data_IF_507823817305
#
_entry.id   IF_507823817305
#
_cell.length_a   1.000
_cell.length_b   1.000
_cell.length_c   1.000
_cell.angle_alpha   90.00
_cell.angle_beta   90.00
_cell.angle_gamma   90.00
#
_symmetry.space_group_name_H-M   'P 1'
#
loop_
_entity.id
_entity.type
_entity.pdbx_description
1 polymer ?
#
# COMPACT_ATOMS: atom_id res chain seq x y z
N UNK A 1 2.66 55.68 -12.05
CA UNK A 1 3.27 56.15 -11.21
C UNK A 1 2.05 54.43 -10.26
N UNK A 2 2.61 52.83 -10.86
CA UNK A 2 2.38 52.03 -9.67
C UNK A 2 3.28 51.49 -9.17
N UNK A 3 3.28 51.63 -8.12
CA UNK A 3 4.55 51.54 -7.45
C UNK A 3 4.19 50.09 -7.29
N UNK A 4 5.08 49.21 -7.60
CA UNK A 4 4.99 47.74 -7.19
C UNK A 4 5.90 47.79 -5.97
N UNK A 5 5.35 47.95 -4.75
CA UNK A 5 6.29 47.81 -3.42
C UNK A 5 6.15 46.34 -3.14
N UNK A 6 7.36 45.75 -4.02
CA UNK A 6 7.51 44.41 -3.68
C UNK A 6 7.71 44.52 -1.99
N UNK A 7 7.09 44.14 -1.51
CA UNK A 7 6.78 43.49 0.03
C UNK A 7 7.83 42.85 0.00
N UNK A 8 9.37 42.95 1.20
CA UNK A 8 9.96 41.74 1.41
C UNK A 8 9.45 40.25 2.07
N UNK A 9 9.88 39.45 1.48
CA UNK A 9 9.43 37.85 1.75
C UNK A 9 8.31 37.71 2.88
N UNK A 10 7.41 38.16 2.44
CA UNK A 10 6.29 37.68 3.32
C UNK A 10 5.69 36.17 3.55
N UNK A 11 6.30 35.65 4.12
CA UNK A 11 6.65 33.88 4.79
C UNK A 11 5.30 34.10 5.61
N UNK A 12 4.90 33.09 5.81
CA UNK A 12 3.82 32.43 6.55
C UNK A 12 3.74 30.88 6.83
N UNK A 13 4.05 30.84 8.29
CA UNK A 13 4.59 29.66 8.97
C UNK A 13 3.35 28.49 9.19
N UNK A 14 2.53 27.31 9.31
CA UNK A 14 1.27 27.19 9.28
C UNK A 14 2.16 25.48 10.13
N UNK A 15 1.57 25.87 11.08
CA UNK A 15 1.64 24.34 12.26
C UNK A 15 0.67 23.49 12.72
N UNK A 16 0.92 22.65 11.58
CA UNK A 16 -0.56 21.73 11.50
C UNK A 16 0.31 20.39 13.70
N UNK A 17 -0.81 20.55 14.29
CA UNK A 17 -0.71 20.32 16.04
C UNK A 17 -1.56 18.57 15.26
N UNK A 18 -0.92 17.60 15.72
CA UNK A 18 -1.69 15.99 15.63
C UNK A 18 -1.35 15.39 16.66
N UNK A 19 -2.05 14.16 17.04
CA UNK A 19 -2.14 13.38 18.09
C UNK A 19 -1.87 12.20 17.51
N UNK A 20 -1.68 12.21 16.02
CA UNK A 20 -0.88 11.33 15.20
C UNK A 20 0.25 11.66 14.41
N UNK A 21 0.60 11.13 13.01
CA UNK A 21 1.43 11.85 12.21
C UNK A 21 1.40 13.04 11.50
N UNK A 22 -0.27 13.66 11.40
CA UNK A 22 -0.63 15.25 10.91
C UNK A 22 -0.86 15.28 9.65
N UNK A 23 -0.62 13.85 9.03
CA UNK A 23 -1.08 13.83 7.30
C UNK A 23 -2.04 14.56 7.07
N UNK A 24 -3.17 14.28 7.45
CA UNK A 24 -4.70 15.26 7.18
C UNK A 24 -4.47 16.55 7.00
N UNK A 25 -3.84 17.28 8.28
CA UNK A 25 -3.54 18.63 8.61
C UNK A 25 -2.68 19.07 7.58
N UNK A 26 -1.76 18.59 7.34
CA UNK A 26 -0.54 18.61 6.23
C UNK A 26 -1.07 18.92 5.24
N UNK A 27 -1.74 18.08 4.30
CA UNK A 27 -2.33 17.80 3.03
C UNK A 27 -3.35 19.31 2.51
N UNK A 28 -4.70 19.36 3.63
CA UNK A 28 -5.40 20.30 3.67
C UNK A 28 -4.83 21.52 3.59
N UNK A 29 -3.58 21.87 4.59
CA UNK A 29 -2.69 23.05 4.57
C UNK A 29 -1.56 23.05 3.05
N UNK A 30 -1.22 22.45 2.94
CA UNK A 30 -0.60 22.48 1.55
C UNK A 30 -1.02 22.74 0.35
N UNK A 31 -2.45 22.14 0.41
CA UNK A 31 -3.16 22.40 -0.67
C UNK A 31 -3.50 23.73 -0.86
N UNK A 32 -4.30 24.18 0.54
CA UNK A 32 -4.64 25.45 0.65
C UNK A 32 -3.87 26.72 0.04
N UNK A 33 -2.56 26.41 0.34
CA UNK A 33 -1.46 27.24 0.41
C UNK A 33 -1.45 27.77 -1.08
N UNK A 34 -1.36 26.46 -2.30
CA UNK A 34 -1.06 27.15 -3.77
C UNK A 34 -2.35 28.23 -4.04
N UNK A 35 -3.12 28.32 -3.27
CA UNK A 35 -4.34 29.49 -3.48
C UNK A 35 -3.55 30.90 -3.18
N UNK A 36 -3.03 30.94 -2.70
CA UNK A 36 -2.02 31.86 -2.21
C UNK A 36 -0.17 32.00 -3.29
N UNK A 37 -0.15 32.36 -4.56
CA UNK A 37 1.39 32.60 -5.10
C UNK A 37 2.22 33.28 -5.29
N UNK A 38 1.73 34.44 -4.44
CA UNK A 38 2.81 35.68 -4.16
C UNK A 38 3.34 35.32 -2.78
N UNK A 39 3.00 34.24 -1.98
CA UNK A 39 3.34 34.75 -0.51
C UNK A 39 4.33 32.95 -0.22
N UNK A 40 5.06 33.04 0.21
CA UNK A 40 5.54 31.76 0.94
C UNK A 40 4.85 31.37 2.07
N UNK A 41 4.38 29.47 2.02
CA UNK A 41 3.80 29.19 2.88
C UNK A 41 4.21 28.17 3.15
N UNK A 42 5.03 27.82 4.42
CA UNK A 42 5.85 27.04 5.17
C UNK A 42 5.23 25.81 5.64
N UNK A 43 4.61 24.81 5.78
CA UNK A 43 3.92 23.93 6.52
C UNK A 43 5.06 22.70 7.50
N UNK A 44 4.68 22.97 8.92
CA UNK A 44 5.61 22.04 9.75
C UNK A 44 4.63 21.66 10.44
N UNK A 45 4.70 19.89 10.70
CA UNK A 45 3.87 19.24 11.87
C UNK A 45 4.44 18.56 13.04
N UNK A 46 3.78 19.47 13.89
CA UNK A 46 4.09 18.56 15.74
C UNK A 46 2.90 17.39 15.71
N UNK A 47 3.35 16.22 15.34
CA UNK A 47 3.14 14.61 15.52
C UNK A 47 3.14 14.23 17.02
N UNK A 48 2.17 13.21 17.11
CA UNK A 48 2.85 12.88 18.64
C UNK A 48 2.29 13.57 19.64
N UNK A 49 1.46 14.50 19.50
CA UNK A 49 0.84 15.50 20.83
C UNK A 49 -0.10 14.59 21.81
N UNK A 50 0.28 13.96 22.49
CA UNK A 50 -0.60 12.79 23.29
C UNK A 50 -1.21 13.11 24.54
N UNK A 51 -0.46 14.24 25.19
CA UNK A 51 -0.92 14.71 26.21
C UNK A 51 -0.63 16.53 26.61
N UNK A 52 -1.29 16.68 27.51
CA UNK A 52 -1.30 18.63 26.77
C UNK A 52 -0.08 19.30 27.80
N UNK A 53 1.00 18.98 28.27
CA UNK A 53 1.84 18.90 29.12
C UNK A 53 3.17 19.60 27.72
N UNK A 54 3.15 19.10 26.61
CA UNK A 54 3.85 19.14 25.61
C UNK A 54 2.82 20.47 24.57
N UNK A 55 2.19 21.16 25.37
CA UNK A 55 1.02 22.02 24.59
C UNK A 55 1.88 23.56 24.53
N UNK A 56 1.86 23.90 25.79
CA UNK A 56 2.64 25.52 26.25
C UNK A 56 3.89 25.33 25.32
N UNK A 57 4.81 24.15 24.73
CA UNK A 57 5.96 24.45 24.43
C UNK A 57 5.48 24.77 22.50
N UNK A 58 4.51 24.29 22.28
CA UNK A 58 4.51 24.25 20.75
C UNK A 58 3.76 25.21 20.67
N UNK A 59 2.91 26.11 21.53
CA UNK A 59 2.07 27.18 21.35
C UNK A 59 3.41 28.63 21.22
N UNK A 60 4.25 28.23 22.47
CA UNK A 60 5.14 29.31 22.26
C UNK A 60 6.29 29.20 21.30
N UNK A 61 6.65 28.03 20.71
CA UNK A 61 7.80 27.85 19.78
C UNK A 61 6.39 28.90 18.23
N UNK A 62 5.31 28.33 17.77
CA UNK A 62 4.76 29.00 16.96
C UNK A 62 4.42 30.35 17.11
N UNK A 63 4.07 30.95 18.46
CA UNK A 63 4.17 32.57 19.13
C UNK A 63 5.58 33.14 18.44
N UNK A 64 7.10 32.79 18.90
CA UNK A 64 8.04 32.85 18.50
C UNK A 64 8.18 33.57 17.23
N UNK A 65 7.75 32.96 16.35
CA UNK A 65 7.82 32.26 14.56
C UNK A 65 6.80 32.89 13.88
N UNK A 66 5.89 33.99 14.63
CA UNK A 66 4.82 34.33 14.50
C UNK A 66 4.12 33.53 13.19
N UNK A 67 4.07 32.06 13.36
CA UNK A 67 3.19 31.01 12.75
C UNK A 67 1.43 31.19 13.08
N UNK A 68 0.86 30.46 12.57
CA UNK A 68 -0.55 29.91 12.71
C UNK A 68 -0.63 28.30 12.97
N UNK A 69 -1.48 27.73 13.83
CA UNK A 69 -2.15 26.77 14.21
C UNK A 69 -2.92 26.11 13.07
N UNK A 70 -3.14 24.76 12.95
CA UNK A 70 -3.56 23.81 12.11
C UNK A 70 -3.90 22.77 12.67
N UNK A 71 -4.90 22.99 13.85
CA UNK A 71 -5.31 22.09 14.73
C UNK A 71 -6.18 20.64 14.09
N UNK A 72 -5.40 19.35 14.46
CA UNK A 72 -6.09 18.35 13.90
C UNK A 72 -6.45 17.03 15.35
N UNK A 73 -6.29 17.65 16.70
CA UNK A 73 -6.65 16.72 17.41
C UNK A 73 -7.76 16.71 18.09
N UNK A 74 -8.31 15.40 18.42
CA UNK A 74 -9.77 14.32 18.58
C UNK A 74 -9.89 14.53 20.03
N UNK A 75 -8.96 14.51 20.92
CA UNK A 75 -8.90 14.41 22.35
C UNK A 75 -9.57 15.66 22.81
N UNK A 76 -11.02 16.13 23.31
CA UNK A 76 -11.70 17.06 23.34
C UNK A 76 -10.66 18.20 24.69
N UNK A 77 -10.01 17.50 25.30
CA UNK A 77 -9.22 18.09 26.69
C UNK A 77 -7.98 19.16 26.14
N UNK A 78 -7.45 18.19 25.21
CA UNK A 78 -5.80 18.62 24.48
C UNK A 78 -6.15 19.69 23.31
N UNK A 79 -7.50 19.40 23.03
CA UNK A 79 -8.27 20.81 21.80
C UNK A 79 -8.48 21.73 22.29
N UNK A 80 -9.25 22.05 23.61
CA UNK A 80 -9.61 23.13 23.90
C UNK A 80 -8.62 23.68 24.73
N UNK A 81 -7.53 22.99 25.48
CA UNK A 81 -6.53 23.50 25.86
C UNK A 81 -5.79 24.63 25.19
N UNK A 82 -5.57 23.01 23.95
CA UNK A 82 -4.16 24.08 22.73
C UNK A 82 -5.16 25.30 22.04
N UNK A 83 -6.68 25.87 21.92
CA UNK A 83 -6.85 26.53 21.90
C UNK A 83 -6.97 27.47 22.82
N UNK A 84 -7.10 27.83 23.76
CA UNK A 84 -6.96 28.51 25.20
C UNK A 84 -5.19 29.36 24.81
N UNK A 85 -4.82 28.12 24.69
CA UNK A 85 -3.14 28.67 24.97
C UNK A 85 -3.10 29.34 23.96
N UNK A 86 -3.58 29.00 22.34
CA UNK A 86 -3.09 29.90 21.59
C UNK A 86 -3.91 31.36 21.26
N UNK A 87 -5.17 31.63 22.36
CA UNK A 87 -5.40 33.15 22.50
C UNK A 87 -4.80 33.60 23.16
N UNK A 88 -4.30 32.83 24.50
CA UNK A 88 -3.70 33.95 25.48
C UNK A 88 -2.50 34.14 24.78
N UNK A 89 -1.59 33.46 24.17
CA UNK A 89 -0.30 34.23 23.38
C UNK A 89 -0.71 34.68 22.11
N UNK A 90 -1.90 34.88 21.71
CA UNK A 90 -2.36 35.89 20.41
C UNK A 90 -1.53 35.16 18.83
N UNK A 91 -1.96 33.96 19.26
CA UNK A 91 -1.13 33.11 17.96
C UNK A 91 -3.01 32.12 17.00
N UNK A 92 -2.81 32.99 15.72
CA UNK A 92 -3.96 32.74 15.17
C UNK A 92 -4.07 31.17 14.94
N UNK A 93 -5.27 30.35 14.87
CA UNK A 93 -5.99 28.86 15.03
C UNK A 93 -6.43 28.34 14.00
N UNK A 94 -6.76 27.53 13.45
CA UNK A 94 -8.09 26.83 12.87
C UNK A 94 -7.91 25.37 13.53
N UNK A 95 -8.90 25.11 14.07
CA UNK A 95 -10.10 23.67 14.59
C UNK A 95 -10.39 23.15 13.83
N UNK A 96 -9.81 22.43 12.87
CA UNK A 96 -10.23 21.59 11.60
C UNK A 96 -11.15 20.03 12.35
N UNK A 97 -11.41 20.10 13.88
CA UNK A 97 -12.21 18.94 13.98
C UNK A 97 -12.86 19.33 15.20
N UNK A 98 -13.36 20.35 15.50
CA UNK A 98 -14.02 20.89 16.38
C UNK A 98 -15.39 20.84 15.72
N UNK A 99 -15.88 21.80 14.26
CA UNK A 99 -17.17 21.60 13.98
C UNK A 99 -17.43 20.39 13.52
N UNK A 100 -16.50 19.39 12.87
CA UNK A 100 -16.96 18.65 12.01
C UNK A 100 -17.52 17.60 13.09
N UNK A 101 -16.84 17.40 14.47
CA UNK A 101 -16.93 16.21 14.95
C UNK A 101 -18.43 16.77 16.19
N UNK A 102 -18.76 17.91 16.06
CA UNK A 102 -19.90 18.16 16.75
C UNK A 102 -21.42 18.02 15.60
N UNK A 103 -20.55 18.22 14.43
CA UNK A 103 -21.83 17.85 13.30
C UNK A 103 -21.98 16.36 13.77
N UNK A 104 -21.16 15.33 13.38
CA UNK A 104 -21.51 13.75 13.19
C UNK A 104 -21.93 13.48 14.79
N UNK A 105 -21.26 14.05 15.49
CA UNK A 105 -21.98 14.11 16.82
C UNK A 105 -23.27 13.90 16.89
N UNK A 106 -23.86 15.04 16.47
CA UNK A 106 -25.46 15.35 16.08
C UNK A 106 -26.29 14.93 15.54
N UNK A 107 -25.84 14.58 14.25
CA UNK A 107 -26.65 13.52 13.32
C UNK A 107 -26.60 12.03 13.26
N UNK A 108 -25.17 11.71 14.21
CA UNK A 108 -25.52 10.62 14.49
C UNK A 108 -25.66 10.14 16.19
N UNK A 109 -26.30 11.06 16.78
CA UNK A 109 -26.54 11.13 18.02
C UNK A 109 -26.13 10.20 19.22
N UNK A 110 -24.60 10.36 18.87
CA UNK A 110 -23.73 9.42 20.07
C UNK A 110 -22.48 10.18 20.17
N UNK A 111 -21.85 10.33 21.45
CA UNK A 111 -20.29 10.86 21.34
C UNK A 111 -19.35 10.23 20.89
N UNK A 112 -18.00 11.34 20.54
CA UNK A 112 -16.91 10.72 19.94
C UNK A 112 -16.29 9.18 20.61
N UNK A 113 -15.43 8.46 20.69
CA UNK A 113 -14.52 8.14 21.18
C UNK A 113 -13.33 8.35 22.05
N UNK A 114 -12.92 9.73 20.91
CA UNK A 114 -11.77 10.42 21.29
C UNK A 114 -10.51 9.92 21.22
N UNK A 115 -10.43 9.05 20.40
CA UNK A 115 -8.64 7.80 20.20
C UNK A 115 -8.07 8.46 19.42
N UNK A 116 -7.03 9.64 19.21
CA UNK A 116 -6.31 9.48 18.67
C UNK A 116 -5.26 8.68 17.82
N UNK A 117 -5.45 8.76 16.47
CA UNK A 117 -4.70 7.81 15.33
C UNK A 117 -6.29 6.15 15.51
N UNK A 118 -7.12 6.75 15.57
CA UNK A 118 -7.86 5.69 15.30
C UNK A 118 -8.35 5.38 13.67
N UNK A 119 -8.05 6.23 12.88
CA UNK A 119 -7.64 6.14 11.51
C UNK A 119 -6.85 4.96 11.12
N UNK A 120 -5.78 4.33 12.06
CA UNK A 120 -4.95 3.31 12.08
C UNK A 120 -5.61 2.18 12.58
N UNK A 121 -6.86 1.98 13.14
CA UNK A 121 -7.10 1.30 13.50
C UNK A 121 -7.88 0.22 12.11
N UNK A 122 -7.06 0.24 11.15
CA UNK A 122 -7.15 -1.03 10.26
C UNK A 122 -5.73 -1.73 10.53
N UNK A 123 -5.20 -2.10 11.66
CA UNK A 123 -4.02 -2.57 11.84
C UNK A 123 -4.54 -4.37 10.98
N UNK A 124 -5.44 -4.50 10.36
CA UNK A 124 -5.66 -5.33 9.37
C UNK A 124 -5.51 -4.73 8.52
N UNK A 125 -5.53 -4.19 7.62
CA UNK A 125 -5.18 -3.11 6.35
C UNK A 125 -3.82 -3.22 6.54
N UNK A 126 -2.96 -2.70 6.94
CA UNK A 126 -1.72 -2.33 7.34
C UNK A 126 -0.70 -3.97 7.14
N UNK A 127 -1.72 -4.37 8.09
CA UNK A 127 -0.96 -6.33 8.01
C UNK A 127 -1.34 -7.17 6.60
N UNK A 128 -2.37 -6.67 5.94
CA UNK A 128 -2.76 -7.18 4.83
C UNK A 128 -1.50 -6.82 3.99
N UNK A 129 -1.12 -5.03 4.15
CA UNK A 129 -0.56 -4.82 2.67
C UNK A 129 1.04 -5.68 2.91
N UNK A 130 1.55 -5.65 4.26
CA UNK A 130 2.52 -6.27 4.99
C UNK A 130 2.91 -7.91 3.86
N UNK A 131 1.43 -8.24 4.58
CA UNK A 131 1.21 -9.66 3.57
C UNK A 131 1.39 -10.12 2.31
N UNK A 132 1.04 -8.75 1.58
CA UNK A 132 0.75 -9.05 0.45
C UNK A 132 2.39 -8.50 -0.04
N UNK A 133 2.42 -7.81 0.24
CA UNK A 133 4.45 -7.22 0.04
C UNK A 133 5.27 -8.48 0.58
N UNK A 134 5.23 -8.91 1.36
CA UNK A 134 5.78 -10.07 1.47
C UNK A 134 5.59 -11.69 1.08
N UNK A 135 4.28 -11.45 0.64
CA UNK A 135 3.99 -12.57 -0.49
C UNK A 135 4.62 -12.78 -1.75
N UNK A 136 4.77 -11.07 -2.24
CA UNK A 136 5.09 -10.85 -3.64
C UNK A 136 6.69 -11.25 -3.73
N UNK A 137 7.41 -10.85 -2.44
CA UNK A 137 8.80 -11.41 -2.54
C UNK A 137 9.11 -12.69 -2.21
N UNK A 138 8.26 -13.32 -1.70
CA UNK A 138 8.22 -14.80 -1.03
C UNK A 138 8.03 -15.45 -2.66
N UNK A 139 7.55 -15.26 -3.05
CA UNK A 139 6.69 -15.84 -4.38
C UNK A 139 7.59 -15.07 -5.81
N UNK A 140 8.74 -14.64 -6.15
CA UNK A 140 9.21 -14.04 -7.04
C UNK A 140 10.14 -15.15 -7.61
N UNK A 141 10.11 -15.07 -9.18
CA UNK A 141 10.88 -16.72 -9.91
C UNK A 141 10.18 -17.55 -9.81
N UNK A 142 8.83 -17.88 -9.82
CA UNK A 142 8.28 -19.03 -9.60
C UNK A 142 8.36 -20.01 -8.18
N UNK A 143 9.02 -19.35 -7.56
CA UNK A 143 8.98 -19.89 -5.90
C UNK A 143 7.27 -20.27 -5.68
N UNK A 144 7.63 -20.90 -4.43
CA UNK A 144 6.56 -21.92 -3.86
C UNK A 144 5.40 -22.26 -4.73
N UNK A 145 5.13 -23.26 -5.74
CA UNK A 145 4.08 -23.10 -6.69
C UNK A 145 3.11 -23.97 -6.23
N UNK A 146 3.04 -24.43 -5.27
CA UNK A 146 2.12 -25.11 -4.45
C UNK A 146 1.07 -23.95 -3.40
N UNK A 147 2.12 -22.72 -3.19
CA UNK A 147 0.85 -21.28 -2.52
C UNK A 147 0.56 -20.52 -3.49
N UNK A 148 0.25 -21.06 -4.71
CA UNK A 148 0.12 -19.96 -6.16
C UNK A 148 -1.22 -19.94 -6.35
N UNK A 149 -1.97 -20.90 -5.51
CA UNK A 149 -3.47 -20.82 -5.40
C UNK A 149 -3.96 -19.63 -4.71
N UNK A 150 -3.33 -19.55 -3.58
CA UNK A 150 -3.37 -18.62 -2.52
C UNK A 150 -3.07 -16.82 -3.02
N UNK A 151 -2.31 -16.52 -4.37
CA UNK A 151 -2.69 -15.37 -5.05
C UNK A 151 -3.76 -14.65 -5.44
N UNK A 152 -3.40 -13.29 -5.50
CA UNK A 152 -4.57 -12.69 -5.95
C UNK A 152 -4.80 -12.30 -7.57
N UNK A 153 -3.65 -12.88 -7.83
CA UNK A 153 -2.52 -12.58 -9.48
C UNK A 153 -1.46 -13.23 -9.57
N UNK A 154 -1.12 -14.04 -10.53
CA UNK A 154 -0.20 -14.54 -10.94
C UNK A 154 -0.34 -13.90 -12.14
N UNK A 155 1.60 -13.22 -12.53
CA UNK A 155 2.26 -12.96 -13.29
C UNK A 155 3.46 -13.56 -14.66
N UNK A 156 2.54 -13.80 -15.22
CA UNK A 156 3.86 -14.38 -16.66
C UNK A 156 4.86 -13.86 -17.24
N UNK A 157 5.48 -14.17 -17.47
CA UNK A 157 6.67 -13.03 -19.05
C UNK A 157 7.59 -13.72 -18.88
N UNK A 158 7.88 -13.45 -20.09
CA UNK A 158 9.66 -13.68 -20.60
C UNK A 158 10.62 -13.11 -19.75
N UNK A 159 11.92 -13.67 -19.58
CA UNK A 159 12.97 -13.29 -18.88
C UNK A 159 13.20 -11.62 -18.99
N UNK A 160 13.17 -10.54 -18.18
CA UNK A 160 13.51 -9.00 -17.56
C UNK A 160 12.46 -8.39 -18.69
N UNK A 161 10.98 -8.82 -18.50
CA UNK A 161 9.85 -7.90 -18.65
C UNK A 161 9.56 -7.33 -17.14
N UNK A 162 10.49 -7.07 -16.64
CA UNK A 162 9.79 -6.25 -15.42
C UNK A 162 8.86 -6.86 -14.34
N UNK A 163 8.39 -7.98 -14.52
CA UNK A 163 7.66 -9.17 -13.54
C UNK A 163 8.03 -8.52 -12.19
N UNK A 164 9.17 -8.49 -11.45
CA UNK A 164 9.55 -8.63 -10.08
C UNK A 164 9.02 -6.80 -9.54
N UNK A 165 9.16 -5.67 -10.19
CA UNK A 165 8.82 -4.73 -10.01
C UNK A 165 7.14 -4.82 -10.20
N UNK A 166 6.92 -4.80 -11.07
CA UNK A 166 5.39 -4.92 -11.38
C UNK A 166 4.60 -5.28 -9.89
N UNK A 167 5.05 -6.94 -9.38
CA UNK A 167 4.85 -7.33 -8.30
C UNK A 167 4.90 -6.93 -7.18
N UNK A 168 6.07 -6.15 -7.11
CA UNK A 168 6.65 -5.42 -6.09
C UNK A 168 5.81 -4.45 -5.60
N UNK A 169 5.55 -3.52 -6.82
CA UNK A 169 4.05 -2.30 -6.78
C UNK A 169 2.81 -2.95 -6.55
N UNK A 170 2.28 -4.37 -7.17
CA UNK A 170 0.78 -4.38 -6.73
C UNK A 170 1.11 -4.95 -5.00
N UNK A 171 1.87 -5.04 -4.53
CA UNK A 171 2.05 -5.87 -3.43
C UNK A 171 1.81 -4.76 -2.51
N UNK A 172 2.67 -3.46 -2.60
CA UNK A 172 2.39 -2.22 -1.72
C UNK A 172 0.61 -1.81 -1.76
N UNK A 173 0.17 -1.95 -3.04
CA UNK A 173 -1.28 -1.62 -3.04
C UNK A 173 -2.22 -3.24 -2.30
N UNK A 174 -1.30 -4.31 -1.84
CA UNK A 174 -2.15 -5.12 -1.20
C UNK A 174 -2.47 -5.98 -1.34
N UNK A 175 -2.16 -6.50 -2.51
CA UNK A 175 -2.43 -7.57 -3.83
C UNK A 175 -1.28 -8.61 -3.64
N UNK A 176 -1.81 -10.16 -3.09
CA UNK A 176 -0.70 -10.90 -3.44
C UNK A 176 -0.48 -11.25 -4.51
N UNK A 177 0.55 -10.92 -5.27
CA UNK A 177 0.73 -11.41 -6.48
C UNK A 177 2.55 -12.56 -6.47
N UNK A 178 1.92 -13.73 -7.47
CA UNK A 178 3.13 -14.47 -7.65
C UNK A 178 3.96 -14.29 -9.26
N UNK A 179 4.63 -14.08 -9.63
CA UNK A 179 5.49 -13.94 -10.72
C UNK A 179 5.81 -15.48 -11.10
N UNK A 180 6.00 -15.75 -12.29
CA UNK A 180 6.82 -17.04 -13.05
C UNK A 180 7.24 -16.43 -14.28
N UNK A 181 8.94 -17.04 -14.45
CA UNK A 181 9.41 -16.38 -15.84
C UNK A 181 8.89 -18.02 -17.07
N UNK A 182 8.51 -17.44 -18.12
CA UNK A 182 8.48 -18.47 -19.30
C UNK A 182 9.74 -18.95 -19.63
N UNK A 183 9.50 -20.19 -19.75
CA UNK A 183 11.01 -20.33 -20.52
C UNK A 183 10.48 -21.40 -21.59
N UNK A 184 11.24 -21.45 -23.03
CA UNK A 184 10.88 -22.43 -24.39
C UNK A 184 11.48 -23.86 -23.30
N UNK A 185 10.90 -24.70 -24.25
CA UNK A 185 10.86 -26.22 -23.50
C UNK A 185 10.43 -26.27 -21.77
N UNK A 186 10.28 -25.66 -21.00
CA UNK A 186 10.43 -25.27 -19.46
C UNK A 186 8.61 -25.64 -19.52
N UNK A 187 8.27 -26.61 -19.05
CA UNK A 187 6.49 -26.92 -18.56
C UNK A 187 5.92 -25.98 -17.57
N UNK A 188 4.76 -25.55 -17.79
CA UNK A 188 4.28 -25.12 -16.25
C UNK A 188 4.02 -25.94 -15.25
N UNK A 189 4.27 -25.93 -13.47
CA UNK A 189 4.12 -26.82 -12.81
C UNK A 189 2.77 -27.50 -12.72
N UNK A 190 2.58 -28.31 -12.66
CA UNK A 190 0.99 -28.97 -12.69
C UNK A 190 0.17 -28.18 -11.48
N UNK A 191 0.68 -27.88 -10.54
CA UNK A 191 -0.54 -26.56 -9.10
C UNK A 191 -0.81 -25.13 -10.00
N UNK A 192 -0.40 -24.99 -11.24
CA UNK A 192 -0.98 -24.02 -12.33
C UNK A 192 -1.77 -24.06 -12.78
N UNK A 193 -2.89 -25.35 -12.90
CA UNK A 193 -4.02 -25.66 -13.23
C UNK A 193 -4.98 -25.40 -12.28
N UNK A 194 -4.58 -25.35 -10.70
CA UNK A 194 -5.81 -24.91 -9.56
C UNK A 194 -5.62 -23.55 -9.29
N UNK A 195 -5.16 -22.74 -10.83
CA UNK A 195 -5.14 -21.40 -10.30
C UNK A 195 -6.43 -20.98 -11.61
N UNK A 196 -7.16 -19.94 -11.17
CA UNK A 196 -8.25 -19.35 -12.24
C UNK A 196 -7.72 -18.68 -13.20
N UNK A 197 -8.13 -18.96 -14.42
CA UNK A 197 -7.66 -17.93 -15.28
C UNK A 197 -7.83 -16.89 -15.02
N UNK A 198 -8.68 -16.13 -15.01
CA UNK A 198 -9.06 -14.80 -14.85
C UNK A 198 -7.71 -13.94 -13.67
N UNK A 199 -6.93 -14.46 -12.91
CA UNK A 199 -6.07 -14.12 -11.95
C UNK A 199 -4.37 -14.13 -12.62
N UNK A 200 -4.44 -15.02 -14.18
CA UNK A 200 -3.55 -15.23 -14.24
C UNK A 200 -3.26 -14.13 -15.44
N UNK A 201 -1.87 -13.27 -15.81
CA UNK A 201 -2.05 -12.38 -16.58
C UNK A 201 -0.56 -12.42 -17.69
N UNK A 202 -0.09 -12.38 -18.45
CA UNK A 202 0.66 -12.35 -19.72
C UNK A 202 1.00 -11.66 -19.94
N UNK A 203 2.47 -10.84 -19.44
CA UNK A 203 2.97 -9.78 -19.73
C UNK A 203 3.45 -10.14 -21.23
N UNK A 204 3.45 -9.26 -22.41
CA UNK A 204 4.05 -9.62 -23.73
C UNK A 204 5.13 -8.28 -23.80
N UNK A 205 5.82 -8.42 -24.77
CA UNK A 205 6.46 -7.31 -25.31
C UNK A 205 7.06 -7.38 -26.78
N UNK A 206 7.51 -6.26 -27.77
CA UNK A 206 7.96 -6.53 -28.99
C UNK A 206 9.45 -7.24 -28.61
N UNK A 207 9.68 -7.75 -29.42
CA UNK A 207 11.14 -8.52 -29.67
C UNK A 207 12.47 -7.39 -29.66
N UNK A 208 11.78 -6.32 -30.02
CA UNK A 208 12.82 -5.41 -30.42
C UNK A 208 12.84 -4.45 -28.79
N UNK A 209 11.71 -4.08 -28.24
CA UNK A 209 11.69 -3.99 -26.97
C UNK A 209 12.24 -4.82 -25.51
N UNK A 210 12.06 -6.15 -26.27
CA UNK A 210 12.64 -7.09 -25.49
C UNK A 210 14.57 -7.03 -24.98
N UNK A 211 14.49 -6.61 -26.62
CA UNK A 211 16.43 -6.80 -26.47
C UNK A 211 16.58 -5.41 -26.04
N UNK A 212 15.92 -4.24 -26.38
CA UNK A 212 16.36 -3.04 -25.59
C UNK A 212 16.44 -3.17 -24.10
N UNK A 213 15.36 -3.43 -23.40
CA UNK A 213 15.27 -4.34 -21.91
C UNK A 213 16.45 -5.04 -21.11
N UNK A 214 16.56 -5.86 -22.35
CA UNK A 214 17.53 -7.03 -21.53
C UNK A 214 19.17 -5.86 -21.33
N UNK A 215 19.39 -5.56 -22.65
CA UNK A 215 20.60 -4.43 -22.62
C UNK A 215 20.84 -3.51 -21.42
N UNK A 216 19.12 -2.87 -21.18
CA UNK A 216 19.31 -1.88 -20.01
C UNK A 216 19.64 -2.23 -18.83
N UNK A 217 18.76 -3.58 -18.98
CA UNK A 217 19.12 -4.95 -16.86
C UNK A 217 20.64 -4.81 -16.95
N UNK A 218 21.20 -5.89 -18.09
CA UNK A 218 22.30 -5.96 -17.57
C UNK A 218 23.91 -4.82 -17.77
N UNK A 219 23.56 -3.60 -18.47
CA UNK A 219 24.28 -2.23 -18.07
C UNK A 219 24.02 -2.24 -16.43
N UNK A 220 22.64 -2.38 -15.69
CA UNK A 220 22.21 -1.72 -14.40
C UNK A 220 23.00 -2.58 -13.72
N UNK A 221 23.19 -4.44 -13.81
CA UNK A 221 23.82 -5.39 -12.86
C UNK A 221 25.06 -4.60 -12.74
N UNK A 222 25.67 -4.24 -14.03
CA UNK A 222 27.22 -4.61 -14.62
C UNK A 222 27.39 -2.81 -13.17
N UNK A 223 26.64 -2.00 -13.42
CA UNK A 223 26.93 -0.44 -12.83
C UNK A 223 26.50 -0.91 -11.23
N UNK A 224 25.76 -1.54 -11.20
CA UNK A 224 25.09 -2.46 -9.42
C UNK A 224 26.88 -2.99 -9.09
N UNK A 225 27.37 -3.80 -9.81
CA UNK A 225 28.40 -4.85 -8.75
C UNK A 225 29.24 -3.68 -9.19
N UNK A 226 29.51 -2.92 -10.09
CA UNK A 226 30.58 -1.23 -9.92
C UNK A 226 30.48 -0.71 -8.85
N UNK A 227 29.23 -0.42 -8.71
CA UNK A 227 29.25 0.52 -6.96
C UNK A 227 29.28 -0.47 -6.33
N UNK A 228 28.76 -1.52 -5.87
CA UNK A 228 29.50 -2.30 -5.02
C UNK A 228 30.65 -3.16 -4.41
N UNK A 229 31.59 -3.07 -5.49
CA UNK A 229 32.79 -2.97 -5.51
C UNK A 229 33.90 -1.62 -5.21
N UNK A 230 32.95 -0.70 -5.08
CA UNK A 230 33.18 1.07 -4.48
C UNK A 230 32.38 1.21 -3.60
N UNK A 231 32.31 0.45 -2.75
CA UNK A 231 31.64 0.63 -1.59
C UNK A 231 30.69 1.39 -0.71
N UNK A 232 29.81 2.02 -1.95
CA UNK A 232 28.56 2.84 -1.68
C UNK A 232 27.43 1.99 -1.70
N UNK A 233 26.72 1.93 -0.30
CA UNK A 233 25.43 1.93 -0.02
C UNK A 233 24.20 2.47 -0.93
N UNK A 234 23.58 1.52 -1.01
CA UNK A 234 22.07 1.99 -1.71
C UNK A 234 20.95 3.39 -1.11
N UNK A 235 20.60 4.57 -1.49
CA UNK A 235 19.66 4.98 -1.53
C UNK A 235 18.48 4.66 -1.29
N UNK A 236 17.55 4.52 -0.72
CA UNK A 236 16.14 4.31 -1.15
C UNK A 236 15.04 4.37 -2.16
N UNK A 237 15.22 5.79 -2.81
CA UNK A 237 14.84 6.54 -3.76
C UNK A 237 14.73 6.34 -5.25
N UNK A 238 15.08 4.99 -4.90
CA UNK A 238 14.97 4.52 -6.86
C UNK A 238 14.05 4.42 -7.40
N UNK A 239 12.40 4.46 -6.82
CA UNK A 239 11.18 3.67 -7.22
C UNK A 239 10.73 4.97 -8.41
N UNK A 240 11.37 5.97 -8.54
CA UNK A 240 10.53 6.96 -9.45
C UNK A 240 10.71 7.03 -11.28
N UNK A 241 12.37 6.09 -11.10
CA UNK A 241 12.55 6.02 -12.52
C UNK A 241 12.51 4.69 -13.85
N UNK A 242 10.92 4.36 -12.98
CA UNK A 242 10.50 3.32 -14.48
C UNK A 242 9.88 3.52 -15.51
N UNK A 243 10.26 4.03 -16.53
CA UNK A 243 10.31 4.46 -18.11
C UNK A 243 10.35 3.60 -18.52
N UNK A 244 9.48 2.63 -19.23
CA UNK A 244 9.37 1.63 -20.15
C UNK A 244 10.67 1.96 -21.10
N UNK A 245 10.07 3.23 -21.94
CA UNK A 245 10.59 3.68 -23.30
C UNK A 245 11.43 5.32 -22.75
N UNK A 246 12.65 5.76 -22.20
CA UNK A 246 13.38 6.68 -22.43
C UNK A 246 14.56 6.10 -23.93
N UNK A 247 14.43 6.79 -25.17
CA UNK A 247 15.21 6.65 -26.12
C UNK A 247 16.71 7.04 -25.65
N UNK A 248 17.70 5.85 -25.96
CA UNK A 248 19.06 6.10 -25.91
C UNK A 248 19.42 7.37 -26.87
N UNK A 249 19.67 8.66 -26.14
CA UNK A 249 20.14 10.03 -26.80
C UNK A 249 21.45 9.56 -27.42
N UNK A 250 20.91 9.70 -28.72
CA UNK A 250 21.62 9.74 -30.06
C UNK A 250 21.91 9.02 -30.94
N UNK A 251 20.53 7.54 -30.88
CA UNK A 251 20.59 6.14 -32.20
C UNK A 251 19.20 6.64 -32.41
N UNK A 252 18.97 7.34 -33.86
CA UNK A 252 17.29 7.36 -34.95
C UNK A 252 17.06 5.59 -34.94
N UNK A 253 15.57 5.15 -35.05
CA UNK A 253 15.24 4.43 -34.90
C UNK A 253 15.38 3.90 -36.89
N UNK A 254 16.30 3.12 -36.90
CA UNK A 254 16.23 2.96 -38.46
C UNK A 254 16.93 0.62 -38.09
N UNK A 255 15.53 0.18 -38.63
CA UNK A 255 15.74 -1.12 -38.71
C UNK A 255 16.38 -1.63 -37.56
N UNK A 256 16.14 -1.39 -36.67
CA UNK A 256 17.07 -2.96 -35.64
C UNK A 256 15.76 -3.59 -35.59
N UNK A 257 15.92 -4.81 -35.80
CA UNK A 257 15.79 -6.17 -36.18
C UNK A 257 16.02 -7.37 -34.91
N UNK A 258 15.19 -7.47 -34.00
CA UNK A 258 15.30 -8.48 -32.91
C UNK A 258 16.23 -9.51 -33.47
N UNK A 259 17.40 -10.08 -32.52
CA UNK A 259 17.86 -11.40 -32.86
C UNK A 259 16.65 -12.61 -33.14
N UNK A 260 16.80 -13.49 -33.90
CA UNK A 260 15.82 -14.95 -34.15
C UNK A 260 15.44 -15.63 -33.11
N UNK A 261 16.06 -15.76 -31.99
CA UNK A 261 16.30 -16.39 -30.79
C UNK A 261 15.26 -15.81 -29.99
N UNK A 262 15.10 -14.44 -29.83
CA UNK A 262 14.43 -13.48 -28.94
C UNK A 262 12.89 -13.05 -29.86
N UNK A 263 12.96 -13.21 -30.91
CA UNK A 263 11.97 -13.32 -31.71
C UNK A 263 11.35 -14.92 -31.19
N UNK A 264 11.39 -15.92 -31.29
CA UNK A 264 11.29 -17.53 -31.11
C UNK A 264 11.05 -17.66 -29.60
N UNK A 265 11.69 -16.53 -28.71
CA UNK A 265 11.07 -16.53 -27.41
C UNK A 265 9.77 -16.19 -27.23
N UNK A 266 9.60 -14.92 -27.97
CA UNK A 266 8.37 -14.07 -27.97
C UNK A 266 7.44 -14.66 -29.26
N UNK A 267 7.41 -15.37 -29.61
CA UNK A 267 6.65 -16.25 -30.50
C UNK A 267 6.27 -17.20 -29.41
N UNK A 268 6.74 -17.58 -29.03
CA UNK A 268 6.82 -19.21 -27.42
C UNK A 268 5.57 -19.13 -26.73
N UNK A 269 5.84 -17.44 -26.16
CA UNK A 269 5.09 -16.65 -25.27
C UNK A 269 3.64 -16.64 -25.56
N UNK A 270 3.56 -15.75 -26.55
CA UNK A 270 2.11 -15.63 -27.66
C UNK A 270 1.52 -16.80 -27.49
N UNK A 271 2.17 -18.04 -27.66
CA UNK A 271 1.57 -19.15 -28.59
C UNK A 271 1.26 -19.95 -27.15
N UNK A 272 1.83 -20.28 -26.25
CA UNK A 272 1.29 -20.41 -24.88
C UNK A 272 0.62 -19.89 -24.15
N UNK A 273 0.44 -18.48 -24.36
CA UNK A 273 -0.77 -17.44 -23.56
C UNK A 273 -1.99 -17.85 -24.61
N UNK A 274 -2.01 -18.11 -25.63
CA UNK A 274 -2.91 -18.24 -26.31
C UNK A 274 -3.72 -19.88 -25.88
N UNK A 275 -3.28 -20.69 -25.97
CA UNK A 275 -3.63 -22.00 -25.51
C UNK A 275 -4.20 -21.96 -23.94
N UNK A 276 -3.47 -21.11 -23.16
CA UNK A 276 -3.64 -21.09 -21.52
C UNK A 276 -5.13 -20.23 -21.44
N UNK A 277 -5.27 -19.40 -22.69
CA UNK A 277 -6.37 -18.67 -22.51
C UNK A 277 -6.53 -17.64 -21.16
N UNK A 278 -5.45 -17.10 -21.12
CA UNK A 278 -5.24 -15.86 -20.51
C UNK A 278 -5.05 -14.77 -20.93
N UNK A 279 -5.33 -13.37 -19.88
CA UNK A 279 -5.19 -12.39 -20.50
C UNK A 279 -3.68 -11.62 -21.20
N UNK A 280 -3.45 -10.92 -22.06
CA UNK A 280 -2.37 -10.57 -21.98
C UNK A 280 -1.84 -9.01 -22.45
N UNK A 281 -0.73 -8.46 -21.60
CA UNK A 281 -0.29 -6.76 -21.61
C UNK A 281 0.45 -6.75 -22.06
N UNK A 282 0.31 -5.82 -22.78
CA UNK A 282 1.52 -5.42 -23.59
C UNK A 282 1.73 -4.19 -22.83
N UNK A 283 3.35 -4.68 -22.78
CA UNK A 283 4.13 -3.71 -21.57
C UNK A 283 5.34 -2.74 -23.19
N UNK A 284 5.15 -2.92 -23.88
CA UNK A 284 5.89 -2.37 -25.27
C UNK A 284 6.29 -0.54 -24.96
N UNK A 285 5.11 -0.11 -24.68
CA UNK A 285 4.96 1.46 -24.23
C UNK A 285 4.40 1.99 -23.26
N UNK A 286 4.32 1.38 -22.07
CA UNK A 286 3.02 1.27 -20.91
C UNK A 286 3.50 0.97 -19.84
N UNK A 287 3.88 2.50 -19.25
CA UNK A 287 4.32 2.29 -17.89
C UNK A 287 4.20 1.50 -17.19
N UNK A 288 4.86 1.14 -15.74
CA UNK A 288 4.65 0.23 -14.79
C UNK A 288 2.84 0.16 -14.09
N UNK A 289 2.72 1.73 -14.07
CA UNK A 289 1.52 2.26 -13.08
C UNK A 289 0.36 1.83 -14.06
N UNK A 290 0.53 2.20 -15.31
CA UNK A 290 -0.64 1.86 -16.51
C UNK A 290 -0.81 0.44 -16.25
N UNK A 291 -0.01 -0.57 -15.80
CA UNK A 291 -0.24 -2.19 -16.33
C UNK A 291 -0.96 -2.51 -15.13
N UNK A 292 0.32 -1.93 -13.96
CA UNK A 292 -0.90 -2.34 -12.58
C UNK A 292 -2.09 -1.81 -12.69
N UNK A 293 -2.66 -0.39 -12.99
CA UNK A 293 -4.22 0.39 -12.90
C UNK A 293 -5.13 -1.03 -13.88
N UNK A 294 -4.32 -1.50 -14.78
CA UNK A 294 -5.15 -2.66 -16.14
C UNK A 294 -5.16 -3.54 -15.11
N UNK A 295 -4.31 -4.63 -14.23
CA UNK A 295 -4.50 -5.62 -13.73
C UNK A 295 -5.48 -5.67 -12.34
N UNK A 296 -5.02 -4.54 -11.79
CA UNK A 296 -6.12 -4.06 -10.56
C UNK A 296 -7.86 -3.78 -10.87
N UNK A 297 -7.98 -3.30 -12.37
CA UNK A 297 -9.67 -2.94 -12.63
C UNK A 297 -10.13 -4.02 -13.13
N UNK A 298 -9.14 -4.93 -13.83
CA UNK A 298 -9.67 -6.80 -14.20
C UNK A 298 -9.97 -7.24 -13.34
N UNK A 299 -9.06 -7.27 -12.20
CA UNK A 299 -9.33 -8.19 -11.29
C UNK A 299 -10.97 -7.58 -10.25
N UNK A 300 -11.03 -6.50 -10.34
CA UNK A 300 -12.11 -5.90 -9.77
C UNK A 300 -13.39 -6.00 -10.91
N UNK A 301 -12.96 -6.02 -11.86
CA UNK A 301 -14.27 -6.69 -13.05
C UNK A 301 -14.58 -7.68 -12.52
N UNK A 302 -14.07 -8.92 -12.00
CA UNK A 302 -14.33 -10.43 -11.67
C UNK A 302 -15.17 -10.66 -10.40
N UNK A 303 -15.09 -9.39 -9.46
CA UNK A 303 -15.16 -9.49 -8.35
C UNK A 303 -16.49 -9.31 -8.02
N UNK A 304 -17.18 -8.09 -9.09
CA UNK A 304 -18.37 -7.30 -9.52
C UNK A 304 -19.30 -8.36 -9.97
N UNK A 305 -18.81 -9.33 -10.95
CA UNK A 305 -19.52 -10.29 -11.70
C UNK A 305 -20.06 -11.50 -10.92
N UNK A 306 -18.91 -11.33 -9.64
CA UNK A 306 -19.33 -12.79 -8.91
C UNK A 306 -20.57 -11.98 -7.89
N UNK A 307 -19.99 -10.79 -7.33
CA UNK A 307 -21.55 -10.16 -6.62
C UNK A 307 -22.72 -10.17 -7.12
N UNK A 308 -22.51 -9.72 -8.32
CA UNK A 308 -24.09 -9.73 -9.37
C UNK A 308 -24.67 -11.17 -9.29
N UNK A 309 -24.04 -12.38 -9.39
CA UNK A 309 -24.86 -13.48 -8.95
C UNK A 309 -24.85 -13.76 -8.00
N UNK A 310 -25.13 -13.50 -6.79
CA UNK A 310 -25.60 -13.27 -5.77
C UNK A 310 -26.60 -12.29 -5.28
N UNK A 311 -27.95 -12.48 -5.27
CA UNK A 311 -28.84 -11.57 -4.86
C UNK A 311 -30.17 -12.63 -4.62
N UNK A 312 -30.49 -12.10 -3.14
CA UNK A 312 -31.69 -12.26 -2.58
C UNK A 312 -31.75 -13.99 -2.22
N UNK A 313 -31.05 -13.94 -0.53
CA UNK A 313 -31.88 -14.53 0.28
C UNK A 313 -31.83 -13.14 1.41
N UNK A 314 -33.38 -13.29 1.63
CA UNK A 314 -33.72 -12.42 3.36
C UNK A 314 -32.99 -12.31 3.74
N UNK A 315 -32.77 -11.23 4.39
CA UNK A 315 -32.30 -11.04 5.79
C UNK A 315 -33.50 -10.75 6.70
N UNK A 316 -34.06 -11.81 7.89
CA UNK A 316 -35.13 -11.57 8.48
C UNK A 316 -34.87 -10.22 9.40
N UNK A 317 -35.81 -9.50 9.72
CA UNK A 317 -36.14 -8.25 10.19
C UNK A 317 -36.36 -9.00 11.79
N UNK A 318 -35.12 -8.46 12.34
CA UNK A 318 -34.77 -8.75 14.14
C UNK A 318 -36.29 -7.52 14.38
N UNK A 319 -37.15 -7.67 15.07
CA UNK A 319 -38.17 -7.33 15.67
C UNK A 319 -37.71 -7.43 17.03
N UNK A 320 -37.23 -6.09 17.79
CA UNK A 320 -36.94 -5.71 18.96
C UNK A 320 -38.06 -5.79 19.59
N UNK A 321 -38.11 -7.14 20.98
CA UNK A 321 -39.40 -7.01 21.99
C UNK A 321 -38.47 -6.69 23.04
N UNK A 322 -38.89 -5.11 23.75
CA UNK A 322 -39.16 -5.23 24.89
C UNK A 322 -39.72 -5.51 26.19
N UNK A 323 -39.38 -6.57 26.77
CA UNK A 323 -40.13 -6.55 27.95
C UNK A 323 -38.92 -7.61 29.20
N UNK A 324 -38.99 -6.90 30.42
CA UNK A 324 -37.53 -7.72 31.49
C UNK A 324 -37.94 -8.57 31.93
N UNK A 325 -37.60 -9.57 32.44
CA UNK A 325 -37.25 -10.31 34.07
C UNK A 325 -37.15 -11.76 34.47
N UNK A 326 -35.72 -11.89 34.51
CA UNK A 326 -35.31 -12.67 35.68
C UNK A 326 -35.91 -14.43 35.56
N UNK A 327 -34.50 -15.23 35.99
CA UNK A 327 -34.86 -16.75 36.49
C UNK A 327 -34.88 -17.62 35.50
N UNK A 328 -33.38 -18.78 36.19
CA UNK A 328 -33.02 -19.89 36.29
C UNK A 328 -33.07 -21.22 36.08
N UNK A 329 -32.27 -22.23 35.87
CA UNK A 329 -32.09 -23.51 36.26
C UNK A 329 -32.98 -24.52 34.68
N UNK A 330 -31.40 -24.72 34.51
CA UNK A 330 -31.23 -26.56 34.45
C UNK A 330 -31.98 -27.63 33.24
N UNK A 331 -30.57 -28.22 32.78
CA UNK A 331 -31.28 -29.34 32.15
C UNK A 331 -31.59 -29.52 30.45
N UNK A 332 -30.00 -29.93 29.96
CA UNK A 332 -30.33 -30.87 28.59
C UNK A 332 -30.87 -31.96 28.62
N UNK A 333 -31.46 -32.75 28.00
CA UNK A 333 -30.50 -33.80 27.38
C UNK A 333 -31.81 -33.82 25.52
N UNK A 334 -30.39 -34.20 24.45
CA UNK A 334 -31.00 -35.34 23.42
C UNK A 334 -31.53 -34.76 22.44
N UNK A 335 -31.17 -34.59 21.27
CA UNK A 335 -30.52 -35.62 19.92
C UNK A 335 -32.14 -35.45 19.07
N UNK A 336 -31.50 -34.40 17.62
CA UNK A 336 -31.73 -35.42 16.13
C UNK A 336 -30.70 -34.63 15.36
N UNK A 337 -30.05 -35.51 14.58
CA UNK A 337 -28.80 -35.19 13.77
C UNK A 337 -29.24 -34.25 12.14
N UNK A 338 -28.92 -33.75 11.96
CA UNK A 338 -28.44 -33.55 10.24
C UNK A 338 -27.41 -32.58 10.12
N UNK A 339 -26.56 -33.17 9.25
CA UNK A 339 -25.09 -32.75 9.07
C UNK A 339 -25.35 -31.90 7.71
N UNK A 340 -24.22 -30.52 7.82
CA UNK A 340 -24.15 -29.70 6.79
C UNK A 340 -22.33 -29.41 6.65
N UNK A 341 -21.87 -29.93 6.00
CA UNK A 341 -20.31 -29.66 5.61
C UNK A 341 -20.14 -28.95 5.06
N UNK A 342 -19.01 -27.86 5.80
CA UNK A 342 -18.30 -26.69 5.08
C UNK A 342 -18.83 -25.43 4.84
N UNK A 343 -18.30 -24.46 5.49
CA UNK A 343 -17.97 -23.40 5.94
C UNK A 343 -17.33 -22.85 6.74
N UNK A 344 -16.43 -23.13 7.33
CA UNK A 344 -15.46 -22.21 8.98
C UNK A 344 -15.67 -21.02 8.94
N UNK A 345 -16.25 -20.18 9.50
CA UNK A 345 -15.98 -19.42 10.34
C UNK A 345 -14.65 -19.35 11.57
N UNK A 346 -13.77 -18.62 11.42
CA UNK A 346 -12.82 -18.40 12.25
C UNK A 346 -12.94 -17.69 13.12
N UNK A 347 -13.04 -18.53 14.50
CA UNK A 347 -13.22 -17.55 15.70
C UNK A 347 -11.78 -17.24 16.64
N UNK A 348 -11.46 -16.42 16.98
CA UNK A 348 -10.37 -15.75 17.75
C UNK A 348 -9.99 -17.13 18.53
N UNK A 349 -8.83 -17.57 18.39
CA UNK A 349 -8.50 -18.35 20.18
C UNK A 349 -7.87 -17.67 20.82
N UNK A 350 -8.39 -18.24 22.05
CA UNK A 350 -7.68 -17.65 23.35
C UNK A 350 -6.10 -17.22 23.65
N UNK A 351 -5.67 -16.42 23.82
CA UNK A 351 -4.30 -16.40 24.76
C UNK A 351 -3.83 -17.93 25.61
N UNK A 352 -3.25 -17.83 25.21
CA UNK A 352 -1.93 -18.87 25.90
C UNK A 352 -0.28 -19.08 25.21
N UNK A 353 0.20 -17.95 24.86
CA UNK A 353 1.86 -18.20 24.78
C UNK A 353 2.52 -17.21 25.67
N UNK A 354 2.34 -17.83 27.53
CA UNK A 354 4.06 -17.21 27.85
C UNK A 354 4.81 -18.12 28.48
N UNK A 355 5.34 -19.10 27.88
CA UNK A 355 6.71 -20.09 28.05
C UNK A 355 7.38 -20.45 26.54
N UNK A 356 8.20 -19.67 26.22
CA UNK A 356 9.31 -20.34 25.18
C UNK A 356 10.19 -19.06 24.23
N UNK A 357 10.25 -17.91 25.21
CA UNK A 357 11.40 -16.78 24.92
C UNK A 357 12.27 -16.77 25.95
N UNK A 358 13.53 -17.97 26.20
CA UNK A 358 14.37 -18.00 26.78
C UNK A 358 15.08 -19.25 26.66
N UNK A 359 16.06 -19.48 25.46
CA UNK A 359 17.16 -20.48 24.96
C UNK A 359 16.93 -20.37 23.54
N UNK A 360 18.35 -19.12 23.32
CA UNK A 360 18.79 -19.26 21.87
C UNK A 360 19.70 -17.91 21.81
N UNK A 361 20.22 -17.82 22.93
CA UNK A 361 21.71 -16.72 22.70
C UNK A 361 22.49 -17.34 22.79
N UNK A 362 23.55 -18.02 22.56
CA UNK A 362 25.00 -18.90 22.08
C UNK A 362 25.52 -17.98 21.36
N UNK A 363 26.72 -18.14 21.20
CA UNK A 363 27.10 -17.79 19.97
C UNK A 363 28.15 -18.72 19.53
N UNK A 364 28.54 -18.96 18.45
CA UNK A 364 29.20 -20.39 17.73
C UNK A 364 30.62 -19.69 17.96
N UNK A 365 31.13 -20.57 18.69
CA UNK A 365 32.63 -20.94 18.59
C UNK A 365 33.54 -21.14 17.21
N UNK A 366 34.09 -20.75 16.90
CA UNK A 366 34.74 -20.78 15.60
C UNK A 366 35.50 -21.94 15.23
N UNK A 367 35.71 -22.07 13.98
CA UNK A 367 37.11 -22.92 13.11
C UNK A 367 37.44 -22.15 11.84
N UNK A 368 38.72 -21.81 12.22
CA UNK A 368 39.88 -21.74 11.19
C UNK A 368 39.50 -22.53 10.52
N UNK A 369 39.70 -21.94 8.82
CA UNK A 369 40.40 -22.75 7.68
C UNK A 369 41.07 -21.55 6.92
N UNK A 370 42.75 -21.94 6.18
CA UNK A 370 43.24 -21.13 5.75
C UNK A 370 42.81 -21.31 3.89
N UNK A 371 42.79 -19.93 3.35
CA UNK A 371 43.73 -19.42 2.32
C UNK A 371 42.84 -18.42 1.45
#
# INVERSE_FOLDING_TARGET
FFETFFCMACSLKVYVTSGSLGEPGERVATNLARQFPSVEVKVQVFSHLLDEDGLPSVVQEVASEKGMIVNTLVKSSMRYRLNQLAEEHNVPYVDMIDTFMKTMEKELGKPPVEIPGLYRDTANERYQLSKAMKYAVDHDEGARPEEWRLADALILGLPSTGKTMLCAFLGTMGYKVANYTVRPGTPLPDTFEDIPRHRVFGLIMTPEALTQHRTRCLRSTIDADVLKRQGSLLDPHGLNEFNPVSPISGVEPTEYTAPPAIQQEVAFCLDLYQKLEITKLDITKESATSIASEIVHLLGKFLKSASSSFELADVPTVEVDEEGKSDDSGEEPLGLSFSRSSFRRYNPVKNDFNSSFKESMAPPRGNTLYL
#
